data_IF_821863383576
#
_entry.id   IF_821863383576
#
_cell.length_a   1.000
_cell.length_b   1.000
_cell.length_c   1.000
_cell.angle_alpha   90.00
_cell.angle_beta   90.00
_cell.angle_gamma   90.00
#
_symmetry.space_group_name_H-M   'P 1'
#
loop_
_entity.id
_entity.type
_entity.pdbx_description
1 polymer ?
#
# COMPACT_ATOMS: atom_id res chain seq x y z
N UNK A 1 6.03 61.46 14.98
CA UNK A 1 4.51 61.82 14.32
C UNK A 1 4.05 60.14 13.79
N UNK A 2 2.99 60.09 14.67
CA UNK A 2 2.42 58.97 14.86
C UNK A 2 1.33 58.60 13.64
N UNK A 3 1.24 57.99 12.87
CA UNK A 3 0.55 57.33 11.93
C UNK A 3 -0.55 55.93 12.04
N UNK A 4 -1.49 56.04 12.55
CA UNK A 4 -2.46 54.94 12.88
C UNK A 4 -3.19 54.57 11.79
N UNK A 5 -3.28 53.58 11.37
CA UNK A 5 -3.88 52.71 10.30
C UNK A 5 -4.85 51.68 11.05
N UNK A 6 -6.23 51.66 10.90
CA UNK A 6 -7.40 51.11 11.46
C UNK A 6 -7.64 50.03 10.77
N UNK A 7 -7.54 48.78 10.96
CA UNK A 7 -8.64 47.52 11.50
C UNK A 7 -9.09 47.39 10.19
N UNK A 8 -8.94 46.44 8.99
CA UNK A 8 -9.95 45.61 8.15
C UNK A 8 -9.76 44.41 9.07
N UNK A 9 -10.56 43.76 9.06
CA UNK A 9 -10.55 42.49 9.82
C UNK A 9 -11.47 41.55 9.06
N UNK A 10 -10.38 40.32 9.03
CA UNK A 10 -10.81 39.21 9.10
C UNK A 10 -11.99 38.62 8.23
N UNK A 11 -11.89 38.28 7.00
CA UNK A 11 -11.72 36.95 6.24
C UNK A 11 -10.98 35.66 6.17
N UNK A 12 -10.23 35.13 6.75
CA UNK A 12 -9.25 33.83 6.55
C UNK A 12 -10.34 32.95 5.96
N UNK A 13 -11.04 32.83 5.01
CA UNK A 13 -11.82 31.38 4.52
C UNK A 13 -10.66 30.43 4.19
N UNK A 14 -10.49 29.72 5.02
CA UNK A 14 -9.61 28.50 4.68
C UNK A 14 -10.67 27.55 4.33
N UNK A 15 -10.38 26.69 3.17
CA UNK A 15 -11.34 26.45 2.21
C UNK A 15 -11.05 24.77 2.69
N UNK A 16 -12.37 23.66 3.14
CA UNK A 16 -11.55 22.95 3.82
C UNK A 16 -10.39 21.74 3.16
N UNK A 17 -9.62 21.15 3.76
CA UNK A 17 -8.79 19.89 3.66
C UNK A 17 -9.57 19.24 4.03
N UNK A 18 -10.26 18.36 3.59
CA UNK A 18 -11.43 16.79 3.51
C UNK A 18 -9.88 16.25 2.80
N UNK A 19 -9.37 15.74 3.50
CA UNK A 19 -8.08 14.51 2.85
C UNK A 19 -9.39 13.21 3.79
N UNK A 20 -10.03 12.55 3.21
CA UNK A 20 -10.78 11.81 3.09
C UNK A 20 -10.22 10.65 2.67
N UNK A 21 -8.56 10.24 3.07
CA UNK A 21 -8.21 8.95 2.36
C UNK A 21 -7.95 7.97 3.21
N UNK A 22 -9.54 7.04 3.01
CA UNK A 22 -9.60 6.23 3.30
C UNK A 22 -9.37 4.81 2.85
N UNK A 23 -8.08 4.72 1.74
CA UNK A 23 -8.42 4.08 0.94
C UNK A 23 -6.66 3.80 0.71
N UNK A 24 -5.81 2.92 0.15
CA UNK A 24 -4.55 2.88 -0.59
C UNK A 24 -4.22 3.26 -1.70
N UNK A 25 -3.24 4.29 -2.07
CA UNK A 25 -2.30 4.40 -3.31
C UNK A 25 -1.62 3.41 -4.03
N UNK A 26 -1.85 3.07 -5.36
CA UNK A 26 -1.33 1.83 -5.47
C UNK A 26 -0.09 2.50 -5.82
N UNK A 27 -0.08 3.55 -6.74
CA UNK A 27 1.26 4.20 -6.67
C UNK A 27 2.40 4.26 -5.71
N UNK A 28 2.19 4.63 -4.74
CA UNK A 28 2.78 4.81 -3.58
C UNK A 28 3.17 3.00 -3.26
N UNK A 29 2.19 2.44 -2.83
CA UNK A 29 2.38 0.79 -2.98
C UNK A 29 3.44 0.06 -3.83
N UNK A 30 3.28 0.48 -5.04
CA UNK A 30 4.23 -0.09 -6.09
C UNK A 30 5.78 -0.01 -5.44
N UNK A 31 6.41 1.64 -5.15
CA UNK A 31 7.36 1.81 -4.48
C UNK A 31 7.91 1.27 -3.01
N UNK A 32 6.84 0.69 -2.64
CA UNK A 32 7.05 0.00 -1.36
C UNK A 32 7.28 -1.37 -1.89
N UNK A 33 6.34 -2.06 -2.76
CA UNK A 33 6.26 -3.45 -2.99
C UNK A 33 8.06 -3.54 -3.94
N UNK A 34 8.43 -2.79 -4.92
CA UNK A 34 9.97 -3.17 -5.26
C UNK A 34 10.62 -2.95 -4.24
N UNK A 35 11.15 -2.44 -3.09
CA UNK A 35 11.94 -1.95 -2.40
C UNK A 35 11.89 -3.28 -1.43
N UNK A 36 10.64 -3.62 -0.75
CA UNK A 36 10.47 -4.51 0.15
C UNK A 36 10.14 -5.60 0.34
N UNK A 37 9.13 -5.87 -1.09
CA UNK A 37 8.02 -7.23 -1.22
C UNK A 37 8.81 -8.33 -2.39
N UNK A 38 9.18 -7.52 -3.18
CA UNK A 38 9.45 -7.76 -5.00
C UNK A 38 10.68 -9.21 -4.93
N UNK A 39 11.83 -9.20 -4.06
CA UNK A 39 12.44 -10.06 -3.80
C UNK A 39 12.22 -11.45 -3.23
N UNK A 40 11.24 -12.10 -3.04
CA UNK A 40 10.68 -13.28 -2.67
C UNK A 40 9.20 -13.22 -3.00
N UNK A 41 8.04 -12.45 -2.90
CA UNK A 41 6.69 -12.34 -3.89
C UNK A 41 6.37 -11.78 -4.95
N UNK A 42 7.61 -11.59 -5.99
CA UNK A 42 7.91 -10.96 -7.51
C UNK A 42 7.07 -9.69 -7.50
N UNK A 43 8.19 -8.88 -8.28
CA UNK A 43 7.35 -7.63 -8.68
C UNK A 43 5.97 -6.99 -8.78
N UNK A 44 5.26 -8.54 -9.42
CA UNK A 44 3.88 -7.96 -9.54
C UNK A 44 3.30 -8.86 -8.47
N UNK A 45 3.83 -9.41 -7.22
CA UNK A 45 3.28 -10.47 -7.06
C UNK A 45 2.98 -11.77 -7.17
N UNK A 46 4.24 -11.96 -8.42
CA UNK A 46 3.41 -13.59 -9.00
C UNK A 46 4.47 -14.19 -8.58
N UNK A 47 4.73 -14.84 -7.32
CA UNK A 47 6.45 -15.67 -7.42
C UNK A 47 5.41 -16.96 -7.59
N UNK A 48 6.81 -17.73 -8.09
CA UNK A 48 6.72 -19.05 -8.48
C UNK A 48 7.77 -19.90 -7.83
N UNK A 49 8.23 -19.79 -6.21
CA UNK A 49 8.86 -20.49 -5.15
C UNK A 49 7.27 -20.57 -4.49
N UNK A 50 7.33 -21.99 -4.26
CA UNK A 50 5.96 -22.15 -3.34
C UNK A 50 6.28 -21.72 -1.48
N UNK A 51 7.52 -21.53 -1.14
CA UNK A 51 7.53 -20.62 0.20
C UNK A 51 7.01 -19.56 0.45
N UNK A 52 7.11 -18.86 -1.27
CA UNK A 52 6.37 -17.21 -0.97
C UNK A 52 5.73 -17.41 -1.47
N UNK A 53 4.53 -16.71 -0.77
CA UNK A 53 2.57 -16.75 -1.07
C UNK A 53 2.61 -16.27 -2.27
N UNK A 54 1.68 -16.30 -3.18
CA UNK A 54 1.57 -14.95 -3.91
C UNK A 54 0.80 -13.97 -3.93
N UNK A 55 0.83 -12.93 -3.91
CA UNK A 55 0.04 -11.38 -3.31
C UNK A 55 -0.70 -11.19 -4.50
N UNK A 56 -0.61 -11.38 -5.90
CA UNK A 56 -1.42 -10.61 -6.91
C UNK A 56 -2.99 -10.48 -7.12
N UNK A 57 -3.47 -9.84 -7.24
CA UNK A 57 -4.89 -10.21 -7.28
C UNK A 57 -5.85 -10.53 -5.92
N UNK A 58 -4.95 -10.54 -4.70
CA UNK A 58 -5.35 -10.86 -3.60
C UNK A 58 -5.93 -9.25 -2.64
N UNK A 59 -7.08 -9.75 -2.05
CA UNK A 59 -7.72 -8.77 -1.83
C UNK A 59 -6.54 -7.37 -0.76
N UNK A 60 -7.19 -6.84 -1.07
CA UNK A 60 -6.24 -5.27 -0.41
C UNK A 60 -6.64 -5.53 1.04
N UNK A 61 -8.07 -5.51 1.60
CA UNK A 61 -7.94 -5.46 2.88
C UNK A 61 -7.16 -6.66 3.55
N UNK A 62 -7.47 -8.19 2.84
CA UNK A 62 -6.39 -9.01 3.58
C UNK A 62 -5.23 -8.94 3.42
N UNK A 63 -4.26 -7.90 2.56
CA UNK A 63 -3.36 -8.05 2.81
C UNK A 63 -2.98 -6.63 3.96
N UNK A 64 -4.03 -5.88 3.88
CA UNK A 64 -3.21 -5.17 5.01
C UNK A 64 -3.55 -5.83 6.46
N UNK A 65 -4.54 -6.66 6.44
CA UNK A 65 -4.74 -6.94 8.22
C UNK A 65 -3.83 -8.25 8.12
N UNK A 66 -3.15 -9.16 7.09
CA UNK A 66 -2.06 -10.06 7.35
C UNK A 66 -0.99 -8.97 7.49
N UNK A 67 -0.66 -7.87 7.46
CA UNK A 67 0.48 -7.13 7.45
C UNK A 67 0.45 -6.59 9.00
N UNK A 68 -0.69 -6.48 9.25
CA UNK A 68 -1.16 -5.93 10.98
C UNK A 68 -0.96 -6.63 11.88
N UNK A 69 -1.55 -8.30 11.49
CA UNK A 69 -1.21 -9.80 12.25
C UNK A 69 0.46 -10.36 12.05
N UNK A 70 1.20 -9.84 11.27
CA UNK A 70 2.35 -9.96 11.20
C UNK A 70 3.27 -9.05 12.15
N UNK A 71 2.49 -7.35 12.04
CA UNK A 71 3.29 -6.20 12.97
C UNK A 71 3.03 -6.60 14.61
N UNK A 72 1.67 -6.96 14.86
CA UNK A 72 1.09 -7.19 16.61
C UNK A 72 1.48 -8.36 17.22
N UNK A 73 2.02 -9.79 16.09
CA UNK A 73 2.89 -10.84 16.36
C UNK A 73 1.06 -11.79 16.63
N UNK A 74 -0.19 -11.47 15.82
CA UNK A 74 -1.09 -12.09 15.73
C UNK A 74 -0.95 -13.46 14.87
N UNK A 75 -0.19 -12.81 14.19
CA UNK A 75 0.38 -14.20 13.25
C UNK A 75 1.77 -14.43 13.25
N UNK A 76 2.44 -14.94 13.52
CA UNK A 76 3.80 -16.05 13.43
C UNK A 76 4.72 -15.59 12.71
N UNK A 77 5.37 -14.69 11.85
CA UNK A 77 6.53 -15.56 10.85
C UNK A 77 7.42 -14.25 11.49
N UNK A 78 9.11 -14.98 11.82
CA UNK A 78 10.33 -13.58 12.08
C UNK A 78 10.57 -12.75 10.67
N UNK A 79 10.31 -13.49 9.63
CA UNK A 79 11.21 -13.20 8.49
C UNK A 79 10.07 -11.41 8.12
N UNK A 80 8.64 -12.15 8.34
CA UNK A 80 7.10 -10.97 7.80
C UNK A 80 7.11 -10.15 8.74
N UNK A 81 6.93 -10.25 10.16
CA UNK A 81 7.29 -9.76 11.26
C UNK A 81 8.54 -8.09 11.28
N UNK A 82 9.72 -8.61 10.98
CA UNK A 82 10.85 -7.98 10.57
C UNK A 82 10.24 -6.60 9.50
N UNK A 83 9.81 -7.23 8.18
CA UNK A 83 9.63 -6.15 7.27
C UNK A 83 8.09 -5.63 7.73
N UNK A 84 7.15 -5.73 8.45
CA UNK A 84 5.99 -5.27 8.97
C UNK A 84 6.21 -4.45 9.53
N UNK A 85 6.97 -4.61 10.48
CA UNK A 85 7.15 -3.44 11.81
C UNK A 85 7.66 -1.98 10.96
N UNK A 86 8.58 -2.03 10.00
CA UNK A 86 8.58 -1.33 9.03
C UNK A 86 7.55 -0.17 8.66
N UNK A 87 6.36 -0.53 8.50
CA UNK A 87 5.79 -0.19 7.52
C UNK A 87 4.61 0.71 8.51
N UNK A 88 4.12 1.41 8.25
CA UNK A 88 3.09 2.62 8.79
C UNK A 88 1.29 1.65 8.24
N UNK A 89 0.57 2.07 8.68
CA UNK A 89 -0.70 1.59 8.49
C UNK A 89 -1.33 1.95 7.17
N UNK A 90 -1.03 2.72 6.82
CA UNK A 90 -1.04 3.92 5.22
C UNK A 90 -0.64 2.85 4.38
N UNK A 91 1.04 2.59 4.41
CA UNK A 91 1.65 1.56 3.56
C UNK A 91 1.23 0.56 3.47
N UNK A 92 0.96 -0.23 4.73
CA UNK A 92 0.25 -1.49 4.38
C UNK A 92 -1.10 -1.38 3.46
N UNK A 93 -2.26 -0.41 3.42
CA UNK A 93 -3.23 -0.17 2.80
C UNK A 93 -2.50 0.09 1.16
N UNK A 94 -1.41 0.96 0.66
CA UNK A 94 -1.09 1.17 -0.52
C UNK A 94 -0.15 0.17 -1.04
N UNK A 95 0.55 -0.92 -0.28
CA UNK A 95 0.75 -2.60 -0.61
C UNK A 95 -0.36 -3.18 -0.95
N UNK A 96 -1.62 -3.31 -0.14
CA UNK A 96 -2.24 -3.92 -0.26
C UNK A 96 -3.13 -3.32 -1.98
N UNK A 97 -3.05 -2.05 -1.95
CA UNK A 97 -3.92 -1.66 -3.24
C UNK A 97 -3.26 -2.03 -4.45
N UNK A 98 -1.68 -2.06 -4.34
CA UNK A 98 -0.92 -2.18 -5.12
C UNK A 98 -0.92 -3.78 -5.45
N UNK A 99 -0.74 -4.68 -4.98
CA UNK A 99 -0.44 -5.90 -5.14
C UNK A 99 -2.24 -6.85 -5.74
N UNK A 100 -3.27 -6.52 -5.27
CA UNK A 100 -5.05 -6.19 -5.52
C UNK A 100 -5.18 -5.73 -6.35
N UNK A 101 -4.41 -4.81 -7.58
CA UNK A 101 -4.54 -4.50 -9.09
C UNK A 101 -3.88 -5.29 -9.64
N UNK A 102 -2.82 -6.30 -9.31
CA UNK A 102 -2.12 -7.13 -10.25
C UNK A 102 -3.14 -8.68 -10.53
N UNK A 103 -2.87 -8.73 -12.34
CA UNK A 103 -3.38 -9.96 -12.45
C UNK A 103 -2.99 -11.36 -11.63
N UNK A 104 -3.66 -11.96 -10.72
CA UNK A 104 -3.98 -12.67 -9.94
C UNK A 104 -3.98 -14.65 -10.95
N UNK A 105 -4.30 -15.17 -9.87
CA UNK A 105 -4.52 -16.87 -10.26
C UNK A 105 -5.84 -17.16 -10.97
N UNK A 106 -6.94 -16.08 -10.43
CA UNK A 106 -8.18 -15.83 -10.94
C UNK A 106 -8.65 -14.69 -12.07
N UNK A 107 -7.37 -13.88 -12.04
CA UNK A 107 -7.81 -13.20 -13.21
C UNK A 107 -7.67 -13.88 -14.89
N UNK A 108 -8.79 -13.69 -15.45
CA UNK A 108 -8.65 -14.41 -16.65
C UNK A 108 -7.41 -14.22 -17.43
N UNK A 109 -6.39 -14.88 -17.26
CA UNK A 109 -4.90 -14.92 -18.06
C UNK A 109 -5.27 -14.64 -19.89
N UNK A 110 -5.26 -13.67 -20.53
CA UNK A 110 -4.92 -13.98 -21.85
C UNK A 110 -4.22 -14.91 -21.98
N UNK A 111 -4.15 -15.54 -22.93
CA UNK A 111 -2.93 -16.71 -22.83
C UNK A 111 -1.71 -16.04 -23.48
N UNK A 112 -0.52 -16.01 -22.47
CA UNK A 112 0.72 -15.78 -23.22
C UNK A 112 0.88 -16.45 -23.91
N UNK A 113 1.08 -16.03 -25.48
CA UNK A 113 1.77 -16.87 -26.26
C UNK A 113 3.34 -16.80 -25.98
N UNK A 114 3.16 -18.58 -25.76
CA UNK A 114 4.33 -19.51 -25.54
C UNK A 114 5.29 -19.29 -27.13
N UNK A 115 6.17 -18.31 -26.86
CA UNK A 115 7.41 -17.97 -27.68
C UNK A 115 8.20 -19.51 -27.75
N UNK A 116 7.86 -20.42 -27.80
CA UNK A 116 8.88 -21.66 -27.73
C UNK A 116 10.77 -21.56 -28.58
#
# INVERSE_FOLDING_TARGET
MKRLIPIVAYTFFSAMALNAQAGGHADAGKTIAAQQCASCHAADGNSTDPQFPRLAGQWADYIERALLDYKSGARSNPIMSGFAAGLSRQNMKDVGAWFASQPGVFTPVQPKTVQE
#
